data_IF_175062547696
#
_entry.id   IF_175062547696
#
_cell.length_a   1.000
_cell.length_b   1.000
_cell.length_c   1.000
_cell.angle_alpha   90.00
_cell.angle_beta   90.00
_cell.angle_gamma   90.00
#
_symmetry.space_group_name_H-M   'P 1'
#
loop_
_entity.id
_entity.type
_entity.pdbx_description
1 polymer ?
#
# COMPACT_ATOMS: atom_id res chain seq x y z
N UNK A 1 -22.21 39.87 -22.25
CA UNK A 1 -20.52 39.67 -22.18
C UNK A 1 -20.10 38.89 -21.30
N UNK A 2 -19.95 37.77 -20.79
CA UNK A 2 -19.84 36.90 -20.08
C UNK A 2 -18.24 36.20 -20.02
N UNK A 3 -17.51 36.93 -20.07
CA UNK A 3 -15.98 36.26 -20.24
C UNK A 3 -15.99 35.04 -18.66
N UNK A 4 -15.95 33.85 -20.00
CA UNK A 4 -16.22 32.90 -18.67
C UNK A 4 -14.56 33.10 -18.13
N UNK A 5 -14.03 33.01 -16.60
CA UNK A 5 -12.63 32.89 -16.94
C UNK A 5 -12.64 31.23 -16.18
N UNK A 6 -11.88 30.38 -17.35
CA UNK A 6 -11.87 29.40 -16.90
C UNK A 6 -10.48 29.86 -16.01
N UNK A 7 -10.86 29.11 -14.67
CA UNK A 7 -10.21 29.49 -13.52
C UNK A 7 -8.83 28.01 -14.07
N UNK A 8 -7.86 28.34 -14.66
CA UNK A 8 -6.87 27.45 -15.00
C UNK A 8 -6.43 26.33 -13.73
N UNK A 9 -7.02 24.99 -14.02
CA UNK A 9 -6.74 24.18 -12.99
C UNK A 9 -5.49 23.74 -12.88
N UNK A 10 -4.52 23.27 -12.02
CA UNK A 10 -3.23 22.70 -12.06
C UNK A 10 -3.22 21.11 -11.42
N UNK A 11 -2.67 20.51 -12.15
CA UNK A 11 -2.71 18.51 -11.62
C UNK A 11 -1.49 19.04 -10.51
N UNK A 12 -1.76 18.35 -9.57
CA UNK A 12 -0.82 18.00 -8.60
C UNK A 12 -1.08 16.69 -7.95
N UNK A 13 -0.25 16.37 -7.18
CA UNK A 13 -0.49 15.18 -6.43
C UNK A 13 -0.14 15.24 -4.80
N UNK A 14 -1.18 14.83 -3.76
CA UNK A 14 -1.46 15.73 -2.55
C UNK A 14 -0.93 14.50 -1.95
N UNK A 15 -0.33 13.60 -1.67
CA UNK A 15 0.23 12.37 -1.05
C UNK A 15 1.59 12.88 -0.47
N UNK A 16 2.52 13.66 -1.09
CA UNK A 16 3.67 13.91 -0.38
C UNK A 16 3.10 15.18 1.25
N UNK A 17 2.51 15.42 0.79
CA UNK A 17 1.51 16.32 2.22
C UNK A 17 1.03 15.60 3.09
N UNK A 18 0.84 14.36 2.88
CA UNK A 18 -0.29 13.68 4.41
C UNK A 18 -0.11 12.31 4.07
N UNK A 19 1.60 11.81 3.99
CA UNK A 19 1.68 10.04 3.63
C UNK A 19 3.18 10.18 4.32
N UNK A 20 3.60 9.51 5.29
CA UNK A 20 4.79 9.08 5.93
C UNK A 20 4.99 7.73 5.66
N UNK A 21 5.36 6.75 5.11
CA UNK A 21 5.81 5.48 4.86
C UNK A 21 7.13 5.32 5.22
N UNK A 22 7.19 4.41 6.35
CA UNK A 22 8.61 3.91 6.79
C UNK A 22 8.86 2.43 5.87
N UNK A 23 10.03 2.49 5.36
CA UNK A 23 10.51 0.86 4.49
C UNK A 23 11.53 -0.05 5.92
N UNK A 24 11.03 -1.45 5.50
CA UNK A 24 12.66 -2.34 5.83
C UNK A 24 13.06 -1.92 5.73
N UNK A 25 14.08 -1.58 4.86
CA UNK A 25 15.70 -2.01 5.17
C UNK A 25 16.05 -1.11 6.65
N UNK A 26 17.61 -1.56 6.58
CA UNK A 26 18.68 -1.30 7.48
C UNK A 26 18.35 0.21 8.45
N UNK A 27 18.03 1.11 7.37
CA UNK A 27 18.09 2.95 7.74
C UNK A 27 16.84 2.99 8.09
N UNK A 28 15.40 2.48 8.15
CA UNK A 28 14.01 2.35 7.60
C UNK A 28 13.99 3.84 7.04
N UNK A 29 14.03 3.50 5.61
CA UNK A 29 14.39 4.86 4.80
C UNK A 29 12.46 5.22 4.68
N UNK A 30 12.09 6.31 4.83
CA UNK A 30 11.13 6.98 4.78
C UNK A 30 10.85 7.43 3.60
N UNK A 31 9.47 7.26 2.95
CA UNK A 31 8.88 7.42 1.80
C UNK A 31 7.40 8.12 1.53
N UNK A 32 7.32 9.88 0.89
CA UNK A 32 6.52 10.62 1.43
C UNK A 32 5.10 10.09 0.28
N UNK A 33 5.55 8.64 -0.23
CA UNK A 33 4.47 7.87 -1.10
C UNK A 33 5.16 6.64 -1.11
N UNK A 34 3.89 5.78 -1.70
CA UNK A 34 4.55 3.95 -1.32
C UNK A 34 5.83 3.77 -2.31
N UNK A 35 7.02 3.30 -1.42
CA UNK A 35 8.20 3.05 -2.00
C UNK A 35 8.45 2.43 -3.45
N UNK A 36 7.12 1.55 -4.12
CA UNK A 36 7.42 1.08 -5.05
C UNK A 36 6.98 2.38 -6.14
N UNK A 37 6.48 3.41 -6.15
CA UNK A 37 6.15 4.86 -6.78
C UNK A 37 6.87 5.60 -6.67
N UNK A 38 7.83 6.07 -5.54
CA UNK A 38 8.60 7.39 -5.48
C UNK A 38 10.01 6.50 -5.72
N UNK A 39 10.69 7.63 -6.57
CA UNK A 39 12.09 6.54 -6.72
C UNK A 39 13.30 7.02 -5.68
N UNK A 40 13.04 7.86 -4.70
CA UNK A 40 13.85 8.53 -3.46
C UNK A 40 13.05 8.13 -2.51
N UNK A 41 13.66 7.93 -1.41
CA UNK A 41 13.16 7.93 -0.13
C UNK A 41 13.58 9.75 0.55
N UNK A 42 13.09 10.38 1.11
CA UNK A 42 12.99 11.72 1.76
C UNK A 42 13.91 11.60 2.67
N UNK A 43 14.04 10.26 3.25
CA UNK A 43 15.49 10.32 4.98
C UNK A 43 15.47 9.08 5.14
N UNK A 44 16.14 8.94 6.25
CA UNK A 44 16.03 7.77 6.92
C UNK A 44 15.95 8.37 8.68
N UNK A 45 15.09 7.15 9.03
CA UNK A 45 14.36 7.54 10.85
C UNK A 45 15.55 6.34 11.43
N UNK A 46 16.33 5.89 11.08
CA UNK A 46 17.41 5.25 12.35
C UNK A 46 18.64 5.58 11.78
N UNK A 47 19.65 5.56 12.99
CA UNK A 47 21.26 6.25 12.86
C UNK A 47 22.09 4.82 12.55
N UNK A 48 22.85 5.03 12.17
CA UNK A 48 23.82 3.74 11.62
C UNK A 48 24.28 2.69 12.92
N UNK A 49 23.62 3.31 14.02
CA UNK A 49 23.82 2.17 15.57
C UNK A 49 22.55 1.78 15.82
N UNK A 50 21.78 1.65 14.88
CA UNK A 50 20.01 0.96 14.63
C UNK A 50 19.46 1.95 15.77
N UNK A 51 19.56 3.04 16.60
CA UNK A 51 18.80 3.43 17.38
C UNK A 51 17.75 4.78 16.63
N UNK A 52 16.96 5.16 17.18
CA UNK A 52 15.40 5.82 16.12
C UNK A 52 16.47 7.10 16.15
N UNK A 53 15.95 7.80 15.13
CA UNK A 53 16.38 9.12 15.01
C UNK A 53 15.12 9.99 16.29
N UNK A 54 16.14 11.20 16.29
CA UNK A 54 15.27 12.11 17.72
C UNK A 54 14.27 12.92 17.19
N UNK A 55 14.20 13.13 15.69
CA UNK A 55 13.39 14.76 14.99
C UNK A 55 13.60 13.70 13.40
N UNK A 56 12.32 12.86 13.64
CA UNK A 56 12.36 12.55 12.00
C UNK A 56 11.38 14.04 11.27
N UNK A 57 10.46 14.80 12.01
CA UNK A 57 9.67 15.93 11.89
C UNK A 57 10.81 16.41 11.04
N UNK A 58 11.93 17.44 11.48
CA UNK A 58 12.75 18.25 10.96
C UNK A 58 13.37 17.72 9.62
N UNK A 59 13.97 16.56 9.73
CA UNK A 59 15.24 15.87 9.38
C UNK A 59 14.50 15.37 7.99
N UNK A 60 13.34 14.79 8.42
CA UNK A 60 12.98 13.81 7.25
C UNK A 60 11.77 14.68 6.40
N UNK A 61 10.86 14.97 7.49
CA UNK A 61 9.46 15.56 6.83
C UNK A 61 9.32 16.74 6.18
N UNK A 62 10.56 18.07 6.89
CA UNK A 62 10.41 19.15 6.15
C UNK A 62 11.99 19.01 5.65
N UNK A 63 12.96 17.68 5.54
CA UNK A 63 13.94 18.03 4.66
C UNK A 63 13.75 18.09 3.31
N UNK A 64 15.18 18.61 3.08
CA UNK A 64 15.43 19.37 1.76
C UNK A 64 14.99 17.78 0.25
N UNK A 65 15.02 16.79 0.73
CA UNK A 65 14.50 16.14 -0.20
C UNK A 65 13.10 15.77 -0.40
N UNK A 66 12.61 15.88 0.87
CA UNK A 66 11.02 16.06 0.94
C UNK A 66 10.47 17.32 0.43
N UNK A 67 11.47 18.39 0.47
CA UNK A 67 10.66 19.60 -0.05
C UNK A 67 11.16 19.81 -1.45
N UNK A 68 11.82 18.98 -1.90
CA UNK A 68 12.10 18.47 -3.55
C UNK A 68 10.99 17.43 -4.34
N UNK A 69 10.41 16.36 -3.58
CA UNK A 69 10.12 15.82 -3.84
C UNK A 69 8.46 16.62 -4.44
N UNK A 70 8.06 17.55 -3.11
CA UNK A 70 6.74 18.04 -2.89
C UNK A 70 6.62 19.69 -4.66
N UNK A 71 7.70 19.81 -4.13
CA UNK A 71 8.03 20.73 -5.18
C UNK A 71 7.96 19.92 -7.06
N UNK A 72 8.28 18.92 -7.20
CA UNK A 72 7.96 18.26 -8.29
C UNK A 72 6.75 17.81 -8.48
N UNK A 73 6.00 17.91 -7.40
CA UNK A 73 4.38 17.83 -7.93
C UNK A 73 3.53 18.83 -8.03
N UNK A 74 3.83 19.68 -7.62
CA UNK A 74 4.04 22.07 -7.84
C UNK A 74 3.90 21.42 -9.03
N UNK A 75 4.85 21.65 -9.50
CA UNK A 75 5.26 22.29 -11.05
C UNK A 75 4.81 21.25 -11.85
N UNK A 76 4.49 20.40 -11.42
CA UNK A 76 3.88 18.77 -12.38
C UNK A 76 5.25 18.25 -12.84
N UNK A 77 6.34 18.15 -12.72
CA UNK A 77 7.18 17.93 -13.09
C UNK A 77 7.38 16.01 -12.88
N UNK A 78 6.84 15.89 -11.69
CA UNK A 78 6.71 14.44 -11.21
C UNK A 78 7.99 13.83 -11.15
N UNK A 79 8.97 14.28 -11.00
CA UNK A 79 10.38 13.65 -11.63
C UNK A 79 10.47 12.87 -10.81
N UNK A 80 10.36 12.42 -9.62
CA UNK A 80 10.62 11.61 -8.79
C UNK A 80 9.79 10.34 -8.78
N UNK A 81 8.15 10.48 -9.48
CA UNK A 81 7.67 9.74 -9.28
C UNK A 81 8.08 8.49 -10.39
N UNK A 82 7.49 7.53 -10.62
CA UNK A 82 7.28 6.49 -11.34
C UNK A 82 6.34 6.66 -12.05
N UNK A 83 6.68 6.80 -13.11
CA UNK A 83 4.99 6.71 -13.52
C UNK A 83 4.40 6.28 -14.71
N UNK A 84 5.72 4.51 -14.87
CA UNK A 84 5.22 3.50 -15.08
C UNK A 84 4.42 2.77 -14.22
N UNK A 85 4.45 2.88 -12.88
CA UNK A 85 4.13 2.03 -11.68
C UNK A 85 2.81 2.45 -10.55
N UNK A 86 2.47 4.16 -11.21
CA UNK A 86 1.97 4.63 -10.22
C UNK A 86 0.68 4.69 -11.16
N UNK A 87 -0.18 3.73 -10.24
CA UNK A 87 -1.53 3.84 -10.62
C UNK A 87 -2.64 5.33 -10.53
N UNK A 88 -1.95 6.05 -10.21
CA UNK A 88 -2.62 7.29 -9.59
C UNK A 88 -2.09 8.23 -11.04
N UNK A 89 -1.20 8.19 -11.56
CA UNK A 89 -0.59 9.07 -12.56
C UNK A 89 -1.31 8.86 -13.94
N UNK A 90 -1.36 8.00 -13.92
CA UNK A 90 -1.84 7.31 -15.16
C UNK A 90 -3.79 7.31 -15.62
N UNK A 91 -4.45 7.47 -14.31
CA UNK A 91 -5.85 7.44 -14.45
C UNK A 91 -6.12 9.20 -13.79
N UNK A 92 -5.34 9.88 -13.35
CA UNK A 92 -5.88 10.83 -12.51
C UNK A 92 -6.82 11.09 -11.35
N UNK A 93 -6.33 10.01 -10.43
CA UNK A 93 -7.52 9.86 -9.55
C UNK A 93 -6.88 10.03 -8.38
N UNK A 94 -7.56 9.48 -6.71
CA UNK A 94 -7.43 9.77 -5.74
C UNK A 94 -6.23 10.72 -5.27
N UNK A 95 -5.04 10.68 -5.01
CA UNK A 95 -4.37 11.98 -4.65
C UNK A 95 -3.79 12.94 -5.63
N UNK A 96 -3.68 11.80 -6.81
CA UNK A 96 -3.21 12.80 -7.95
C UNK A 96 -4.75 13.47 -8.61
N UNK A 97 -4.71 15.22 -8.93
CA UNK A 97 -5.92 15.71 -8.93
C UNK A 97 -5.54 17.23 -9.94
N UNK A 98 -6.90 17.21 -10.47
CA UNK A 98 -6.78 18.92 -11.27
C UNK A 98 -7.47 19.70 -9.54
N UNK A 99 -6.66 20.84 -9.59
CA UNK A 99 -6.98 21.50 -8.36
C UNK A 99 -7.35 23.07 -8.74
N UNK A 100 -8.15 23.48 -8.20
CA UNK A 100 -8.45 25.58 -9.04
C UNK A 100 -7.12 25.84 -7.56
N UNK A 101 -6.78 27.30 -8.35
CA UNK A 101 -5.76 28.20 -8.00
C UNK A 101 -5.91 28.23 -6.73
N UNK A 102 -7.01 28.35 -5.79
CA UNK A 102 -7.24 28.63 -4.15
C UNK A 102 -6.23 27.09 -3.42
N UNK A 103 -6.59 26.41 -3.87
CA UNK A 103 -6.50 24.70 -3.48
C UNK A 103 -4.88 25.14 -3.78
N UNK A 104 -4.27 25.14 -4.99
CA UNK A 104 -2.95 24.90 -4.99
C UNK A 104 -1.96 25.54 -4.31
N UNK A 105 -2.64 27.06 -4.16
CA UNK A 105 -2.11 27.90 -3.08
C UNK A 105 -2.08 27.34 -1.67
N UNK A 106 -2.73 26.83 -1.34
CA UNK A 106 -3.35 26.12 -0.05
C UNK A 106 -1.53 24.87 0.10
N UNK A 107 -1.28 24.46 -0.92
CA UNK A 107 -0.45 23.20 -0.99
C UNK A 107 1.06 24.22 -1.44
N UNK A 108 1.05 25.15 -1.84
CA UNK A 108 2.14 25.76 -2.23
C UNK A 108 2.43 26.82 -0.73
N UNK A 109 1.49 27.07 -0.50
CA UNK A 109 1.95 27.51 1.41
C UNK A 109 2.17 26.70 2.71
N UNK A 110 1.94 25.15 1.87
CA UNK A 110 2.25 24.31 2.88
C UNK A 110 3.94 23.85 2.71
N UNK A 111 3.83 23.95 1.18
CA UNK A 111 5.55 23.73 1.20
C UNK A 111 6.28 24.73 1.70
N UNK A 112 6.20 26.08 1.32
CA UNK A 112 6.59 27.32 1.77
C UNK A 112 6.91 27.07 3.16
N UNK A 113 6.29 26.28 4.16
CA UNK A 113 6.36 26.33 5.45
C UNK A 113 7.50 25.27 5.94
N UNK A 114 7.88 25.74 6.67
CA UNK A 114 9.21 24.83 7.28
C UNK A 114 8.51 24.03 9.26
N UNK A 115 6.97 24.66 9.26
CA UNK A 115 6.66 23.76 10.28
C UNK A 115 4.56 23.81 9.81
N UNK A 116 3.89 23.42 10.49
CA UNK A 116 3.01 23.52 10.96
C UNK A 116 2.06 22.45 9.54
N UNK A 117 2.34 21.88 9.19
CA UNK A 117 1.27 20.28 8.96
C UNK A 117 2.27 19.39 9.01
N UNK A 118 1.91 18.25 9.12
CA UNK A 118 1.98 16.87 9.82
C UNK A 118 2.01 15.58 8.51
N UNK A 119 2.10 14.24 8.69
CA UNK A 119 1.65 13.66 7.89
C UNK A 119 0.61 12.74 8.67
N UNK A 120 -0.91 12.61 8.13
CA UNK A 120 -2.03 12.21 7.94
C UNK A 120 -2.21 10.58 8.36
N UNK A 121 -1.56 10.25 7.42
CA UNK A 121 -1.42 8.94 6.98
C UNK A 121 0.15 8.37 7.51
N UNK A 122 0.11 7.37 8.71
CA UNK A 122 1.47 6.65 8.67
C UNK A 122 1.42 5.15 8.20
N UNK A 123 2.54 4.94 7.30
CA UNK A 123 2.60 3.70 6.46
C UNK A 123 3.67 2.98 7.51
N UNK A 124 3.22 1.91 8.73
CA UNK A 124 4.42 1.03 8.90
C UNK A 124 5.27 0.04 8.58
N UNK A 125 5.61 0.10 7.55
CA UNK A 125 6.04 -1.22 6.60
C UNK A 125 7.75 -1.54 6.87
N UNK A 126 7.96 -1.33 8.03
CA UNK A 126 9.05 -1.52 8.30
C UNK A 126 9.51 -3.27 8.92
N UNK A 127 8.65 -3.96 9.11
CA UNK A 127 8.78 -5.29 9.70
C UNK A 127 8.12 -6.28 8.26
N UNK A 128 8.85 -6.93 8.42
CA UNK A 128 9.40 -7.65 6.61
C UNK A 128 8.93 -9.11 7.75
N UNK A 129 8.41 -9.59 8.99
CA UNK A 129 7.28 -10.73 9.24
C UNK A 129 6.68 -10.83 8.15
N UNK A 130 6.63 -12.59 8.30
CA UNK A 130 5.20 -13.11 7.07
C UNK A 130 5.75 -14.65 7.15
N UNK A 131 4.20 -14.91 7.26
CA UNK A 131 4.03 -16.74 6.88
C UNK A 131 4.39 -17.05 5.60
N UNK A 132 4.33 -16.35 4.70
CA UNK A 132 4.54 -16.50 3.27
C UNK A 132 6.15 -15.97 2.97
N UNK A 133 6.55 -16.46 2.10
CA UNK A 133 7.50 -16.89 0.95
C UNK A 133 7.37 -16.32 -0.26
N UNK A 134 6.48 -15.30 -0.74
CA UNK A 134 6.01 -14.92 -2.44
C UNK A 134 7.05 -14.90 -3.51
N UNK A 135 7.03 -15.96 -4.29
CA UNK A 135 8.41 -15.64 -5.47
C UNK A 135 8.25 -13.87 -5.65
N UNK A 136 7.56 -13.54 -5.64
CA UNK A 136 7.60 -11.75 -6.29
C UNK A 136 7.34 -11.15 -5.47
N UNK A 137 7.75 -11.43 -4.24
CA UNK A 137 8.37 -10.53 -2.80
C UNK A 137 9.32 -11.07 -2.15
N UNK A 138 10.03 -12.25 -1.84
CA UNK A 138 10.69 -12.64 -1.18
C UNK A 138 11.40 -13.93 -1.15
N UNK A 139 12.51 -14.41 -1.23
CA UNK A 139 13.03 -16.01 -1.19
C UNK A 139 12.37 -16.66 0.18
N UNK A 140 12.52 -16.03 1.41
CA UNK A 140 12.47 -17.12 2.34
C UNK A 140 10.66 -16.40 3.60
N UNK A 141 10.98 -17.30 4.18
CA UNK A 141 9.73 -16.70 5.27
C UNK A 141 10.68 -16.16 6.23
N UNK A 142 9.93 -14.22 6.70
CA UNK A 142 11.06 -13.99 7.70
C UNK A 142 10.31 -14.12 8.28
N UNK A 143 10.81 -13.66 9.64
CA UNK A 143 10.10 -13.68 11.06
C UNK A 143 11.27 -12.78 12.06
N UNK A 144 10.45 -11.77 12.33
CA UNK A 144 11.77 -10.87 13.31
C UNK A 144 12.15 -11.70 14.78
N UNK A 145 13.43 -11.68 15.33
CA UNK A 145 13.17 -12.50 16.53
C UNK A 145 13.14 -11.88 17.68
N UNK A 146 13.16 -12.01 18.93
CA UNK A 146 13.20 -11.41 20.29
C UNK A 146 12.67 -9.97 20.49
N UNK A 147 14.80 -9.42 19.95
CA UNK A 147 15.09 -8.40 20.31
C UNK A 147 14.92 -7.39 18.96
N UNK A 148 14.56 -7.72 17.96
CA UNK A 148 14.11 -7.24 16.40
C UNK A 148 12.86 -6.96 16.86
N UNK A 149 11.95 -7.70 17.36
CA UNK A 149 10.49 -7.39 18.02
C UNK A 149 10.09 -6.30 19.07
N UNK A 150 11.21 -6.39 19.78
CA UNK A 150 10.88 -5.63 21.52
C UNK A 150 11.55 -3.91 20.57
N UNK A 151 12.09 -3.63 19.73
CA UNK A 151 13.03 -2.99 18.97
C UNK A 151 12.07 -2.09 17.85
N UNK A 152 11.42 -2.86 17.50
CA UNK A 152 10.17 -2.33 16.76
C UNK A 152 9.21 -1.64 17.75
N UNK A 153 8.47 -2.71 18.65
CA UNK A 153 7.38 -1.95 19.43
C UNK A 153 7.93 -0.81 19.93
N UNK A 154 9.09 -0.36 20.58
CA UNK A 154 9.84 0.95 21.22
C UNK A 154 9.65 2.22 19.77
N UNK A 155 10.30 1.16 18.76
CA UNK A 155 10.27 2.21 17.23
C UNK A 155 8.56 2.80 16.78
N UNK A 156 7.76 2.14 16.93
CA UNK A 156 6.42 2.07 17.26
C UNK A 156 5.99 3.34 17.48
N UNK A 157 6.08 3.16 18.88
CA UNK A 157 5.72 4.16 20.19
C UNK A 157 6.07 5.62 19.79
N UNK A 158 7.78 5.66 19.46
CA UNK A 158 8.74 6.72 19.39
C UNK A 158 8.01 7.24 17.80
N UNK A 159 8.00 7.26 16.91
CA UNK A 159 7.50 7.13 15.59
C UNK A 159 5.68 7.40 16.08
N UNK A 160 4.75 6.76 16.60
CA UNK A 160 3.52 7.41 16.72
C UNK A 160 3.46 9.07 17.67
N UNK A 161 4.48 8.60 18.66
CA UNK A 161 4.41 9.82 19.37
C UNK A 161 4.92 10.97 18.62
N UNK A 162 5.56 10.99 18.20
CA UNK A 162 6.39 12.45 17.21
C UNK A 162 5.58 12.93 15.99
N UNK A 163 4.45 12.22 16.20
CA UNK A 163 3.08 13.02 15.34
C UNK A 163 2.07 12.63 16.04
N UNK A 164 2.02 13.11 17.31
CA UNK A 164 0.59 12.57 17.88
C UNK A 164 -0.40 14.43 18.03
N UNK A 165 -1.64 13.68 17.62
CA UNK A 165 -2.51 14.42 17.40
C UNK A 165 -2.75 15.20 15.90
N UNK A 166 -1.89 14.36 14.51
CA UNK A 166 -1.93 15.00 13.26
C UNK A 166 -2.44 13.13 12.47
N UNK A 167 -2.15 12.38 13.18
CA UNK A 167 -1.98 10.90 12.83
C UNK A 167 -3.43 11.19 12.79
N UNK A 168 -4.06 10.72 11.40
CA UNK A 168 -5.64 10.25 11.51
C UNK A 168 -5.91 8.72 11.09
N UNK A 169 -4.84 8.03 10.50
CA UNK A 169 -4.77 7.26 9.88
C UNK A 169 -3.82 6.24 9.97
N UNK A 170 -2.86 4.89 10.46
CA UNK A 170 -2.05 4.07 10.35
C UNK A 170 -2.38 2.77 9.62
N UNK A 171 -1.36 2.60 8.70
CA UNK A 171 -1.57 1.44 7.62
C UNK A 171 -0.29 0.34 7.92
N UNK A 172 -1.06 -0.68 8.05
CA UNK A 172 -0.42 -1.47 9.02
C UNK A 172 -0.51 -2.83 7.81
N UNK A 173 0.24 -3.38 6.77
CA UNK A 173 1.72 -3.32 6.84
C UNK A 173 1.68 -3.38 5.13
N UNK A 174 2.52 -2.78 4.27
CA UNK A 174 2.98 -2.99 2.96
C UNK A 174 4.44 -4.12 2.81
N UNK A 175 5.17 -4.59 3.88
CA UNK A 175 6.09 -5.53 3.54
C UNK A 175 6.07 -6.87 4.33
N UNK A 176 5.16 -6.74 5.64
CA UNK A 176 5.06 -8.02 6.05
C UNK A 176 3.66 -8.62 6.39
N UNK A 177 2.91 -9.18 7.37
CA UNK A 177 1.87 -9.37 7.25
C UNK A 177 1.29 -9.17 8.71
N UNK A 178 0.30 -8.42 9.31
CA UNK A 178 -0.43 -8.01 10.99
C UNK A 178 -0.75 -9.10 11.22
N UNK A 179 -0.99 -10.57 10.47
CA UNK A 179 -1.28 -11.17 11.37
C UNK A 179 -0.24 -12.55 11.84
N UNK A 180 1.00 -12.54 11.06
CA UNK A 180 1.86 -13.63 11.11
C UNK A 180 3.51 -12.66 11.58
N UNK A 181 3.57 -11.31 11.66
CA UNK A 181 4.10 -10.71 12.26
C UNK A 181 4.13 -10.67 13.96
N UNK A 182 4.86 -10.87 14.91
CA UNK A 182 4.26 -10.86 16.13
C UNK A 182 4.35 -9.57 16.90
N UNK A 183 5.10 -8.63 16.38
CA UNK A 183 5.38 -6.79 16.09
C UNK A 183 4.06 -6.25 16.12
N UNK A 184 2.99 -6.29 14.83
CA UNK A 184 2.14 -5.92 14.28
C UNK A 184 1.05 -6.00 14.94
N UNK A 185 0.78 -7.84 15.45
CA UNK A 185 -0.26 -8.49 16.16
C UNK A 185 0.16 -7.75 17.50
N UNK A 186 1.17 -7.90 18.47
CA UNK A 186 0.93 -6.98 19.76
C UNK A 186 0.28 -5.62 19.68
N UNK A 187 1.21 -5.16 18.54
CA UNK A 187 0.33 -3.30 18.56
C UNK A 187 -0.80 -3.54 18.00
N UNK A 188 -1.71 -4.52 17.30
CA UNK A 188 -3.13 -4.55 17.28
C UNK A 188 -3.73 -5.21 18.86
N UNK A 189 -3.60 -5.76 19.54
CA UNK A 189 -3.83 -7.02 20.54
C UNK A 189 -3.36 -5.47 21.97
N UNK A 190 -2.40 -4.92 22.02
CA UNK A 190 -1.47 -4.16 23.03
C UNK A 190 -2.14 -2.70 23.36
N UNK A 191 -1.73 -2.14 24.41
CA UNK A 191 -2.35 -1.09 25.19
C UNK A 191 -2.18 -0.27 24.07
N UNK A 192 -0.84 0.29 23.31
CA UNK A 192 -0.91 1.19 22.81
C UNK A 192 -1.52 1.92 21.95
N UNK A 193 -2.16 1.66 20.88
CA UNK A 193 -3.43 1.69 20.17
C UNK A 193 -4.92 1.71 20.97
N UNK A 194 -4.93 1.70 22.20
CA UNK A 194 -6.27 2.57 23.14
C UNK A 194 -5.69 3.68 23.87
N UNK A 195 -4.33 4.00 23.36
CA UNK A 195 -4.60 5.32 23.78
C UNK A 195 -4.62 6.43 23.10
N UNK A 196 -4.77 5.95 21.46
CA UNK A 196 -5.22 6.53 20.53
C UNK A 196 -6.37 6.24 19.54
N UNK A 197 -7.54 6.44 20.04
CA UNK A 197 -8.99 6.24 19.93
C UNK A 197 -9.35 6.39 18.71
N UNK A 198 -9.23 7.73 17.99
CA UNK A 198 -9.50 8.57 17.57
C UNK A 198 -8.47 7.83 15.89
N UNK A 199 -7.43 7.50 15.50
CA UNK A 199 -6.75 7.13 14.74
C UNK A 199 -7.49 5.73 14.01
N UNK A 200 -7.94 5.87 12.78
CA UNK A 200 -8.27 4.34 11.85
C UNK A 200 -7.20 3.93 11.41
N UNK A 201 -7.69 2.91 11.19
CA UNK A 201 -6.47 1.84 10.54
C UNK A 201 -6.87 0.58 9.30
N UNK A 202 -6.10 0.69 8.56
CA UNK A 202 -5.81 0.21 7.18
C UNK A 202 -4.47 -1.09 7.63
N UNK A 203 -5.45 -2.52 7.46
CA UNK A 203 -4.92 -3.15 7.46
C UNK A 203 -4.81 -4.26 6.16
N UNK A 204 -3.41 -4.54 6.09
CA UNK A 204 -3.27 -5.16 4.47
C UNK A 204 -2.27 -6.68 4.75
N UNK A 205 -3.35 -7.52 4.24
CA UNK A 205 -2.61 -9.22 4.58
C UNK A 205 -3.04 -10.31 3.58
N UNK A 206 -2.29 -11.50 3.96
CA UNK A 206 -2.03 -12.53 2.98
C UNK A 206 -3.63 -13.65 3.60
N UNK A 207 -4.14 -13.08 4.53
CA UNK A 207 -5.62 -13.69 4.89
C UNK A 207 -5.04 -15.26 5.72
N UNK A 208 -3.84 -15.56 5.28
CA UNK A 208 -3.98 -17.48 5.81
C UNK A 208 -3.88 -17.33 7.04
N UNK A 209 -3.50 -16.34 8.04
CA UNK A 209 -3.88 -16.34 9.37
C UNK A 209 -4.69 -15.27 9.91
N UNK A 210 -5.46 -14.61 9.11
CA UNK A 210 -6.88 -14.03 9.50
C UNK A 210 -7.90 -14.95 10.36
N UNK A 211 -7.60 -15.64 10.80
CA UNK A 211 -8.80 -16.73 11.34
C UNK A 211 -9.81 -15.92 12.60
N UNK A 212 -11.04 -16.93 12.86
CA UNK A 212 -11.49 -16.01 13.93
C UNK A 212 -11.47 -15.99 15.10
N UNK A 213 -10.55 -16.76 15.53
CA UNK A 213 -9.95 -16.64 17.10
C UNK A 213 -8.77 -15.71 16.53
N UNK A 214 -8.20 -14.96 15.75
CA UNK A 214 -7.21 -13.98 15.59
C UNK A 214 -8.35 -13.17 15.63
N UNK A 215 -9.15 -12.60 14.93
CA UNK A 215 -10.20 -11.61 14.47
C UNK A 215 -11.13 -11.37 15.92
N UNK A 216 -11.15 -12.37 17.08
CA UNK A 216 -12.19 -11.95 18.38
C UNK A 216 -10.82 -11.28 19.19
N UNK A 217 -9.63 -11.46 18.92
CA UNK A 217 -8.56 -10.60 19.95
C UNK A 217 -8.62 -9.18 19.46
N UNK A 218 -8.78 -8.87 17.89
CA UNK A 218 -8.61 -7.61 17.88
C UNK A 218 -10.22 -7.11 17.50
N UNK A 219 -11.35 -7.62 17.40
CA UNK A 219 -12.89 -7.10 17.09
C UNK A 219 -12.88 -5.66 18.11
N UNK A 220 -12.39 -5.09 18.68
CA UNK A 220 -12.37 -4.24 19.66
C UNK A 220 -12.39 -3.04 18.44
N UNK A 221 -11.35 -3.28 17.75
CA UNK A 221 -10.63 -2.50 16.76
C UNK A 221 -11.61 -1.88 15.79
N UNK A 222 -12.54 -3.47 15.24
CA UNK A 222 -13.63 -3.07 13.88
C UNK A 222 -13.93 -1.43 13.76
N UNK A 223 -14.81 -1.42 14.53
CA UNK A 223 -15.22 0.44 14.00
C UNK A 223 -13.94 1.37 13.77
N UNK A 224 -12.68 1.32 14.31
CA UNK A 224 -11.46 1.91 13.77
C UNK A 224 -10.84 1.64 12.35
N UNK A 225 -11.26 -0.01 12.05
CA UNK A 225 -10.56 -0.40 10.75
C UNK A 225 -11.16 0.08 9.29
N UNK A 226 -10.41 1.02 8.79
CA UNK A 226 -11.11 1.74 7.72
C UNK A 226 -11.16 0.98 6.69
N UNK A 227 -10.16 0.00 6.52
CA UNK A 227 -9.79 -0.46 5.18
C UNK A 227 -9.16 -2.29 5.55
N UNK A 228 -9.58 -3.12 5.19
CA UNK A 228 -8.89 -4.52 4.75
C UNK A 228 -8.81 -4.93 3.51
N UNK A 229 -7.40 -4.65 3.31
CA UNK A 229 -6.96 -5.34 1.92
C UNK A 229 -5.94 -6.70 2.28
N UNK A 230 -6.53 -7.22 0.87
CA UNK A 230 -6.33 -9.08 1.12
C UNK A 230 -5.22 -9.16 -0.27
N UNK A 231 -4.56 -9.65 0.08
CA UNK A 231 -3.22 -10.18 -1.13
C UNK A 231 -3.75 -11.38 -1.94
N UNK A 232 -4.15 -12.05 -2.91
CA UNK A 232 -4.29 -13.19 -3.25
C UNK A 232 -3.42 -13.95 -4.56
N UNK A 233 -3.40 -12.79 -5.47
CA UNK A 233 -2.30 -13.38 -6.81
C UNK A 233 -3.02 -14.37 -7.33
N UNK A 234 -4.22 -15.44 -7.08
CA UNK A 234 -4.81 -16.50 -7.98
C UNK A 234 -6.15 -16.72 -8.08
N UNK A 235 -6.79 -16.83 -8.71
CA UNK A 235 -8.16 -17.27 -8.73
C UNK A 235 -8.53 -19.14 -8.92
N UNK A 236 -7.35 -19.60 -9.29
CA UNK A 236 -7.29 -21.08 -8.70
C UNK A 236 -6.20 -21.91 -7.95
N UNK A 237 -6.75 -22.46 -7.14
CA UNK A 237 -5.18 -23.52 -6.43
C UNK A 237 -3.94 -23.66 -6.69
N UNK A 238 -3.98 -23.97 -7.86
CA UNK A 238 -2.69 -24.20 -8.31
C UNK A 238 -2.04 -22.89 -8.84
N UNK A 239 -2.73 -21.93 -8.65
CA UNK A 239 -1.76 -20.75 -9.13
C UNK A 239 -1.41 -20.00 -7.60
N UNK A 240 -2.73 -19.49 -7.13
CA UNK A 240 -2.08 -19.17 -5.82
C UNK A 240 -1.24 -20.00 -4.53
N UNK A 241 -1.46 -21.01 -4.94
CA UNK A 241 0.13 -21.80 -4.02
C UNK A 241 1.00 -21.88 -4.80
N UNK A 242 1.05 -21.29 -6.20
CA UNK A 242 2.29 -20.98 -6.87
C UNK A 242 3.02 -19.58 -6.16
N UNK A 243 2.09 -18.92 -6.41
CA UNK A 243 2.20 -17.22 -6.38
C UNK A 243 2.47 -17.04 -4.65
N UNK A 244 1.65 -17.68 -4.10
CA UNK A 244 1.67 -17.31 -2.54
C UNK A 244 2.37 -18.34 -1.25
N UNK A 245 3.51 -18.95 -1.67
CA UNK A 245 3.84 -19.99 -1.77
C UNK A 245 4.20 -19.48 -0.24
N UNK A 246 4.45 -20.24 0.72
CA UNK A 246 3.86 -21.58 1.01
C UNK A 246 2.35 -21.70 1.17
N UNK A 247 1.75 -20.64 1.27
CA UNK A 247 -0.06 -20.67 1.43
C UNK A 247 -0.31 -21.71 1.07
N UNK A 248 -2.16 -22.11 1.80
CA UNK A 248 -2.61 -22.69 1.28
C UNK A 248 -4.23 -22.64 0.87
N UNK A 249 -4.77 -22.85 -0.11
CA UNK A 249 -6.34 -22.78 -0.59
C UNK A 249 -7.16 -22.73 -0.05
N UNK A 250 -7.14 -24.17 0.72
CA UNK A 250 -8.40 -24.48 1.46
C UNK A 250 -8.62 -23.04 2.93
N UNK A 251 -6.94 -23.29 3.27
CA UNK A 251 -7.52 -22.28 4.55
C UNK A 251 -7.83 -21.25 4.89
N UNK A 252 -7.31 -20.53 3.08
CA UNK A 252 -7.49 -19.13 2.45
C UNK A 252 -9.15 -18.88 2.35
N UNK A 253 -9.58 -19.88 1.45
CA UNK A 253 -11.32 -20.23 1.21
C UNK A 253 -12.22 -19.79 2.47
N UNK A 254 -11.49 -20.33 3.54
CA UNK A 254 -12.58 -20.53 4.74
C UNK A 254 -12.06 -18.99 5.71
N UNK A 255 -10.86 -18.68 5.51
CA UNK A 255 -10.60 -17.42 6.06
C UNK A 255 -11.11 -15.79 4.98
N UNK A 256 -11.35 -16.05 4.30
CA UNK A 256 -12.15 -15.30 2.85
C UNK A 256 -13.99 -15.58 3.25
N UNK A 257 -14.29 -16.71 3.26
CA UNK A 257 -15.93 -17.00 3.79
C UNK A 257 -16.07 -16.28 4.90
N UNK A 258 -14.82 -16.12 6.56
CA UNK A 258 -15.50 -15.58 7.40
C UNK A 258 -15.09 -13.89 7.19
N UNK A 259 -14.15 -13.30 6.31
CA UNK A 259 -14.23 -12.18 6.09
C UNK A 259 -15.41 -11.74 5.69
N UNK A 260 -15.76 -12.51 4.38
CA UNK A 260 -16.86 -12.09 3.55
C UNK A 260 -18.36 -11.96 4.84
N UNK A 261 -18.12 -12.65 5.83
CA UNK A 261 -19.29 -12.03 6.60
C UNK A 261 -18.72 -11.13 7.78
N UNK A 262 -17.77 -10.35 7.97
CA UNK A 262 -17.79 -9.64 8.53
C UNK A 262 -17.94 -8.24 8.13
N UNK A 263 -17.68 -8.45 6.34
CA UNK A 263 -17.87 -7.60 5.56
C UNK A 263 -19.59 -7.45 5.41
N UNK A 264 -19.79 -8.52 5.80
CA UNK A 264 -22.09 -7.98 6.15
C UNK A 264 -22.48 -7.79 6.66
N UNK A 265 -21.76 -7.88 8.04
CA UNK A 265 -21.92 -7.96 9.30
C UNK A 265 -21.70 -6.20 10.05
N UNK A 266 -20.92 -5.22 8.96
CA UNK A 266 -20.85 -4.12 9.18
C UNK A 266 -19.34 -4.40 9.99
N UNK A 267 -18.59 -5.64 10.44
CA UNK A 267 -17.66 -4.93 11.05
C UNK A 267 -16.86 -4.70 10.23
N UNK A 268 -16.29 -4.88 8.95
CA UNK A 268 -15.48 -4.22 8.15
C UNK A 268 -15.76 -3.20 7.17
N UNK A 269 -15.86 -1.81 7.39
CA UNK A 269 -16.65 -0.84 6.50
C UNK A 269 -15.64 -1.04 5.23
N UNK A 270 -14.89 -1.65 4.99
CA UNK A 270 -14.27 -1.86 3.19
C UNK A 270 -13.30 -2.65 3.07
N UNK A 271 -13.84 -3.59 1.99
CA UNK A 271 -12.79 -4.65 1.57
C UNK A 271 -11.95 -4.23 0.22
N UNK A 272 -10.72 -4.57 0.19
CA UNK A 272 -10.34 -4.46 -0.85
C UNK A 272 -9.34 -5.80 -1.52
N UNK A 273 -9.58 -6.33 -2.50
CA UNK A 273 -8.75 -7.93 -2.60
C UNK A 273 -7.47 -7.44 -3.60
N UNK A 274 -6.78 -7.76 -3.81
CA UNK A 274 -5.51 -7.29 -4.36
C UNK A 274 -4.80 -8.72 -5.60
N UNK A 275 -4.22 -8.38 -6.52
CA UNK A 275 -4.08 -9.43 -7.17
C UNK A 275 -2.81 -8.50 -8.02
N UNK A 276 -1.66 -9.42 -8.28
CA UNK A 276 0.24 -8.42 -9.10
C UNK A 276 -0.51 -9.49 -9.99
N UNK A 277 -0.64 -9.31 -11.34
CA UNK A 277 -0.41 -9.60 -12.69
C UNK A 277 0.94 -10.05 -13.19
N UNK A 278 1.07 -11.25 -12.93
CA UNK A 278 1.62 -12.01 -14.24
C UNK A 278 1.42 -13.21 -15.50
N UNK A 279 2.48 -13.55 -15.70
CA UNK A 279 2.44 -14.31 -16.63
C UNK A 279 1.45 -15.74 -16.70
N UNK A 280 1.58 -16.27 -15.16
CA UNK A 280 1.28 -17.41 -14.70
C UNK A 280 -0.53 -17.26 -14.41
N UNK A 281 -0.83 -16.06 -14.34
CA UNK A 281 -2.10 -15.80 -13.50
C UNK A 281 -3.29 -14.42 -14.43
N UNK A 282 -2.10 -13.61 -15.45
CA UNK A 282 -3.56 -12.67 -16.76
C UNK A 282 -4.33 -13.41 -16.86
N UNK A 283 -4.48 -14.76 -17.40
CA UNK A 283 -5.50 -14.99 -17.99
C UNK A 283 -6.65 -15.65 -17.05
N UNK A 284 -6.58 -15.49 -15.25
CA UNK A 284 -7.39 -15.82 -13.99
C UNK A 284 -8.02 -14.41 -13.63
N UNK A 285 -7.47 -13.23 -14.61
CA UNK A 285 -8.22 -11.94 -13.57
C UNK A 285 -10.15 -11.84 -14.15
N UNK A 286 -10.79 -12.22 -15.13
CA UNK A 286 -12.42 -12.55 -14.93
C UNK A 286 -12.54 -13.20 -13.78
N UNK A 287 -12.06 -14.48 -13.95
CA UNK A 287 -12.44 -15.11 -12.54
C UNK A 287 -12.10 -14.71 -11.11
N UNK A 288 -11.17 -14.01 -11.29
CA UNK A 288 -11.01 -12.93 -9.58
C UNK A 288 -12.04 -12.34 -9.72
N UNK A 289 -12.06 -11.21 -10.26
CA UNK A 289 -13.24 -10.39 -10.34
C UNK A 289 -14.07 -11.01 -10.02
N UNK A 290 -15.00 -11.95 -10.73
CA UNK A 290 -16.07 -12.96 -9.94
C UNK A 290 -16.07 -13.53 -8.58
N UNK A 291 -14.45 -13.83 -8.42
CA UNK A 291 -14.46 -14.13 -6.74
C UNK A 291 -14.71 -12.70 -5.67
N UNK A 292 -13.87 -11.65 -6.09
CA UNK A 292 -13.88 -10.65 -5.52
C UNK A 292 -15.36 -10.25 -5.30
N UNK A 293 -16.38 -10.74 -6.05
CA UNK A 293 -18.04 -9.99 -6.04
C UNK A 293 -18.55 -10.85 -5.02
N UNK A 294 -18.06 -12.36 -5.35
CA UNK A 294 -18.77 -13.57 -4.21
C UNK A 294 -18.36 -13.12 -2.73
N UNK A 295 -17.17 -12.57 -2.64
CA UNK A 295 -16.84 -11.73 -1.26
C UNK A 295 -16.94 -10.77 -0.81
N UNK A 296 -17.96 -9.98 -1.54
CA UNK A 296 -18.48 -8.71 -1.02
C UNK A 296 -17.29 -7.36 -1.22
N UNK A 297 -16.21 -7.57 -2.13
CA UNK A 297 -15.44 -6.67 -2.10
C UNK A 297 -15.93 -5.49 -2.81
N UNK A 298 -15.65 -4.55 -2.17
CA UNK A 298 -15.63 -3.18 -2.67
C UNK A 298 -15.02 -2.33 -3.64
N UNK A 299 -13.43 -3.05 -3.46
CA UNK A 299 -12.43 -2.89 -4.52
C UNK A 299 -11.55 -4.47 -5.10
N UNK A 300 -11.71 -4.48 -6.34
CA UNK A 300 -10.52 -5.25 -7.19
C UNK A 300 -9.96 -4.75 -7.53
N UNK A 301 -8.63 -4.73 -7.37
CA UNK A 301 -7.45 -3.92 -7.77
C UNK A 301 -6.26 -4.95 -8.51
N UNK A 302 -5.79 -4.64 -9.60
CA UNK A 302 -4.90 -5.10 -10.15
C UNK A 302 -3.88 -4.11 -10.56
N UNK A 303 -2.29 -4.52 -10.00
CA UNK A 303 -1.40 -4.30 -10.18
C UNK A 303 0.01 -5.21 -10.87
N UNK A 304 0.76 -4.17 -11.82
CA UNK A 304 1.81 -5.09 -12.10
C UNK A 304 2.53 -5.85 -11.40
N UNK A 305 3.18 -7.07 -11.70
CA UNK A 305 4.76 -7.07 -11.02
C UNK A 305 5.61 -6.28 -10.93
N UNK A 306 6.09 -5.85 -9.56
CA UNK A 306 7.31 -5.34 -9.38
C UNK A 306 8.31 -6.22 -8.88
N UNK A 307 10.02 -6.04 -9.51
CA UNK A 307 10.81 -6.94 -9.14
C UNK A 307 11.37 -6.16 -7.71
N UNK A 308 10.91 -6.87 -6.36
CA UNK A 308 11.67 -6.28 -5.48
C UNK A 308 13.32 -6.84 -5.16
N UNK A 309 13.43 -7.73 -6.44
CA UNK A 309 15.05 -8.30 -5.90
C UNK A 309 14.87 -9.50 -6.09
N UNK A 310 13.87 -10.12 -6.36
CA UNK A 310 13.98 -11.66 -6.33
C UNK A 310 13.93 -12.28 -7.63
N UNK A 311 13.80 -11.50 -8.79
CA UNK A 311 14.15 -12.04 -9.54
C UNK A 311 15.32 -11.58 -10.58
N UNK A 312 16.12 -12.23 -11.01
CA UNK A 312 17.01 -12.06 -12.04
C UNK A 312 15.72 -11.40 -13.31
N UNK A 313 16.74 -10.58 -14.15
CA UNK A 313 16.52 -9.12 -14.88
C UNK A 313 15.75 -10.33 -16.25
N UNK A 314 16.03 -10.93 -16.76
CA UNK A 314 15.71 -12.49 -17.58
C UNK A 314 14.26 -12.60 -17.42
N UNK A 315 14.38 -12.95 -16.04
CA UNK A 315 13.32 -14.21 -15.26
C UNK A 315 12.04 -12.90 -15.26
N UNK A 316 12.20 -11.50 -14.62
CA UNK A 316 11.44 -10.55 -14.19
C UNK A 316 11.11 -10.07 -16.05
N UNK A 317 11.89 -10.33 -16.68
CA UNK A 317 11.37 -9.79 -18.04
C UNK A 317 9.95 -11.05 -18.92
N UNK A 318 10.43 -12.33 -18.57
CA UNK A 318 9.73 -13.03 -19.00
C UNK A 318 8.04 -13.52 -17.99
N UNK A 319 8.14 -12.78 -16.97
CA UNK A 319 7.01 -12.88 -15.77
C UNK A 319 6.00 -12.08 -15.85
N UNK A 320 6.62 -10.60 -16.54
CA UNK A 320 5.79 -8.85 -16.08
C UNK A 320 5.34 -9.39 -17.63
N UNK A 321 4.31 -9.19 -17.76
CA UNK A 321 3.54 -9.46 -19.23
C UNK A 321 3.15 -7.81 -19.35
N UNK A 322 3.46 -7.02 -18.82
CA UNK A 322 2.96 -5.84 -18.97
C UNK A 322 4.06 -5.19 -19.54
N UNK A 323 5.10 -5.64 -19.75
CA UNK A 323 6.27 -4.80 -20.66
C UNK A 323 6.14 -5.27 -22.16
N UNK A 324 6.60 -4.49 -22.78
CA UNK A 324 6.20 -4.80 -24.36
C UNK A 324 7.45 -6.00 -24.43
N UNK A 325 8.51 -5.81 -23.98
CA UNK A 325 9.41 -6.78 -24.42
C UNK A 325 9.09 -8.56 -23.91
N UNK A 326 7.93 -8.51 -23.17
CA UNK A 326 7.47 -9.58 -22.79
C UNK A 326 6.56 -10.36 -23.87
N UNK A 327 6.73 -11.40 -24.36
CA UNK A 327 5.74 -12.10 -25.77
C UNK A 327 4.67 -12.62 -25.93
N UNK A 328 4.03 -12.25 -24.05
CA UNK A 328 2.47 -12.25 -23.95
C UNK A 328 1.99 -10.79 -23.86
N UNK A 329 3.04 -10.14 -24.32
CA UNK A 329 2.36 -8.87 -24.34
C UNK A 329 1.16 -7.80 -25.00
N UNK A 330 1.24 -7.97 -25.60
CA UNK A 330 -0.10 -8.11 -26.96
C UNK A 330 -1.45 -8.59 -26.76
N UNK A 331 -1.05 -10.24 -26.34
CA UNK A 331 -2.56 -11.13 -26.19
C UNK A 331 -3.11 -10.72 -24.54
N UNK A 332 -1.69 -10.03 -23.53
CA UNK A 332 -2.30 -9.20 -22.15
C UNK A 332 -3.25 -8.49 -22.54
N UNK A 333 -3.13 -6.95 -23.30
CA UNK A 333 -3.09 -6.06 -24.11
C UNK A 333 -4.59 -6.42 -24.24
N UNK A 334 -5.05 -7.18 -25.35
CA UNK A 334 -6.19 -7.37 -25.63
C UNK A 334 -7.23 -7.91 -25.25
N UNK A 335 -6.78 -8.86 -23.91
CA UNK A 335 -7.37 -9.14 -22.71
C UNK A 335 -7.84 -7.80 -21.93
N UNK A 336 -7.40 -7.26 -21.64
CA UNK A 336 -7.33 -5.96 -20.81
C UNK A 336 -8.61 -5.45 -21.57
N UNK A 337 -8.59 -5.11 -22.56
CA UNK A 337 -9.81 -4.95 -23.51
C UNK A 337 -11.38 -5.34 -23.29
N UNK A 338 -11.25 -6.54 -23.03
CA UNK A 338 -12.32 -7.36 -22.80
C UNK A 338 -13.20 -6.96 -21.70
N UNK A 339 -14.93 -6.94 -21.76
CA UNK A 339 -15.64 -7.12 -20.77
C UNK A 339 -15.58 -7.62 -19.78
N UNK A 340 -14.58 -8.61 -19.61
CA UNK A 340 -14.93 -9.44 -18.51
C UNK A 340 -14.28 -8.95 -17.08
N UNK A 341 -13.17 -8.12 -17.10
CA UNK A 341 -12.56 -7.23 -15.93
C UNK A 341 -12.87 -5.86 -15.95
N UNK A 342 -13.95 -5.66 -15.80
CA UNK A 342 -14.83 -4.24 -15.58
C UNK A 342 -15.42 -4.02 -15.65
N UNK A 343 -15.65 -2.91 -14.60
CA UNK A 343 -16.94 -2.41 -13.38
C UNK A 343 -16.57 -1.47 -12.66
N UNK A 344 -17.65 -0.79 -12.02
CA UNK A 344 -16.91 0.20 -10.80
C UNK A 344 -16.25 -0.24 -10.02
N UNK A 345 -16.58 -1.74 -9.28
CA UNK A 345 -15.99 -2.11 -8.63
C UNK A 345 -14.29 -2.64 -8.57
N UNK A 346 -13.72 -2.63 -9.98
CA UNK A 346 -12.45 -3.11 -10.48
C UNK A 346 -11.64 -1.57 -10.95
N UNK A 347 -10.66 -1.58 -10.48
CA UNK A 347 -9.35 -1.30 -10.39
C UNK A 347 -7.87 -1.75 -11.45
N UNK A 348 -7.95 -1.35 -12.43
CA UNK A 348 -7.02 -1.69 -13.79
C UNK A 348 -5.56 -1.40 -13.14
N UNK A 349 -5.70 -0.24 -11.95
CA UNK A 349 -4.44 0.44 -11.63
C UNK A 349 -3.40 0.98 -12.97
N UNK A 350 -2.28 0.75 -12.97
CA UNK A 350 -1.03 0.82 -14.27
C UNK A 350 -1.67 0.41 -15.82
N UNK A 351 -2.48 -0.67 -15.37
CA UNK A 351 -2.88 -1.29 -16.68
C UNK A 351 -3.78 -0.29 -17.40
N UNK A 352 -4.54 0.31 -17.00
CA UNK A 352 -5.12 1.28 -17.54
C UNK A 352 -4.79 2.32 -19.13
N UNK A 353 -3.59 2.34 -18.34
CA UNK A 353 -2.81 3.31 -19.74
C UNK A 353 -3.14 1.93 -21.31
N UNK A 354 -3.60 0.92 -21.28
CA UNK A 354 -3.07 -0.19 -21.95
C UNK A 354 -4.37 -0.42 -22.61
N UNK A 355 -5.92 0.13 -21.94
CA UNK A 355 -7.07 0.43 -22.51
C UNK A 355 -7.41 1.78 -22.85
#
# INVERSE_FOLDING_TARGET
>A
MASSQMQSQQLICTKPFEWLEISSDQGRSAYLCCEGWLNIPAGQTRNADGSSRRDIESDVWYGDVAKSIRKSVLDGSFRFCNQTLCPHLSKINGPVKYVSNLEWQKYLKLYRSNAGFRPKTLNLAYDRSCNLACPSCRSDIVMANSDERESNQQYAEGLIQQFDGDIGELYITGSGDPFAGRHYFDLLTGPLLKSYETIKLRLHTNAQLLTPNRWKKIAHLGPRISLLEVSIDGASKKTYEINRHPGKWEPLMENMAFITQLRKDGEIPFLKVTFVVQKNNWREMGDFVEMGRKWNADLIFFMPLNNWGTYRHQEYEARAVHRHTNIEHDQFVDYLRTGEIQGEDVDLGAFADFI
#
